data_IF_769946335209
#
_entry.id   IF_769946335209
#
_cell.length_a   1.000
_cell.length_b   1.000
_cell.length_c   1.000
_cell.angle_alpha   90.00
_cell.angle_beta   90.00
_cell.angle_gamma   90.00
#
_symmetry.space_group_name_H-M   'P 1'
#
loop_
_entity.id
_entity.type
_entity.pdbx_description
1 polymer ?
#
# COMPACT_ATOMS: atom_id res chain seq x y z
N UNK A 1 -2.08 -5.08 -16.24
CA UNK A 1 -1.52 -3.61 -15.35
C UNK A 1 -2.91 -2.74 -15.66
N UNK A 2 -3.27 -2.58 -14.40
CA UNK A 2 -3.76 -1.01 -14.24
C UNK A 2 -3.54 -0.51 -14.27
N UNK A 3 -3.31 0.89 -15.12
CA UNK A 3 -2.74 1.98 -14.93
C UNK A 3 -3.34 2.95 -14.22
N UNK A 4 -3.13 3.06 -12.93
CA UNK A 4 -3.80 4.19 -12.13
C UNK A 4 -4.06 5.88 -12.41
N UNK A 5 -2.96 5.81 -12.86
CA UNK A 5 -2.48 7.26 -12.64
C UNK A 5 -3.15 8.59 -13.82
N UNK A 6 -4.00 7.37 -14.31
CA UNK A 6 -4.93 8.31 -15.18
C UNK A 6 -6.48 8.20 -15.34
N UNK A 7 -6.69 7.94 -14.02
CA UNK A 7 -8.12 7.56 -13.47
C UNK A 7 -8.87 9.01 -12.75
N UNK A 8 -9.64 9.17 -13.29
CA UNK A 8 -10.67 10.34 -12.46
C UNK A 8 -10.99 10.45 -11.42
N UNK A 9 -10.90 9.32 -10.65
CA UNK A 9 -11.08 8.67 -9.28
C UNK A 9 -10.24 8.44 -8.39
N UNK A 10 -10.11 8.32 -6.80
CA UNK A 10 -8.63 7.66 -6.63
C UNK A 10 -9.36 6.67 -6.38
N UNK A 11 -7.93 5.25 -7.29
CA UNK A 11 -8.11 3.74 -6.88
C UNK A 11 -6.71 3.54 -5.85
N UNK A 12 -6.72 3.04 -4.96
CA UNK A 12 -5.80 2.09 -3.96
C UNK A 12 -5.85 0.33 -4.69
N UNK A 13 -4.39 0.64 -4.91
CA UNK A 13 -3.61 -0.63 -5.21
C UNK A 13 -3.06 -1.29 -3.75
N UNK A 14 -3.07 -2.73 -3.62
CA UNK A 14 -2.59 -3.45 -2.79
C UNK A 14 -1.35 -4.57 -3.78
N UNK A 15 -0.29 -4.34 -3.44
CA UNK A 15 0.96 -5.34 -4.63
C UNK A 15 1.29 -6.29 -3.46
N UNK A 16 1.20 -7.66 -3.24
CA UNK A 16 1.71 -8.43 -2.67
C UNK A 16 2.80 -9.11 -3.12
N UNK A 17 4.07 -9.18 -2.06
CA UNK A 17 5.03 -9.73 -2.68
C UNK A 17 5.53 -11.14 -1.40
N UNK A 18 6.15 -12.14 -2.06
CA UNK A 18 7.08 -13.23 -1.57
C UNK A 18 8.46 -12.93 -0.65
N UNK A 19 9.04 -13.51 -0.40
CA UNK A 19 10.28 -13.38 0.56
C UNK A 19 11.53 -13.11 -0.25
N UNK A 20 11.70 -12.82 -1.69
CA UNK A 20 12.03 -12.61 -2.13
C UNK A 20 11.81 -11.54 -3.20
N UNK A 21 10.77 -11.05 -3.13
CA UNK A 21 10.57 -9.91 -3.53
C UNK A 21 9.85 -9.83 -4.83
N UNK A 22 9.47 -11.18 -5.04
CA UNK A 22 8.85 -11.65 -6.57
C UNK A 22 7.02 -10.91 -6.15
N UNK A 23 6.37 -10.12 -7.01
CA UNK A 23 5.41 -9.78 -7.03
C UNK A 23 3.84 -11.16 -7.09
N UNK A 24 3.45 -11.76 -6.18
CA UNK A 24 1.91 -12.81 -5.73
C UNK A 24 0.52 -12.00 -6.28
N UNK A 25 0.65 -10.87 -6.01
CA UNK A 25 -0.88 -10.47 -6.34
C UNK A 25 -1.25 -8.89 -6.19
N UNK A 26 -1.98 -8.50 -6.65
CA UNK A 26 -2.52 -7.11 -6.93
C UNK A 26 -4.02 -7.03 -6.70
N UNK A 27 -4.36 -6.24 -5.68
CA UNK A 27 -5.72 -5.58 -5.48
C UNK A 27 -6.06 -4.30 -5.22
N UNK A 28 -6.83 -4.22 -6.28
CA UNK A 28 -7.54 -2.93 -7.15
C UNK A 28 -8.48 -2.84 -7.15
N UNK A 29 -9.73 -3.78 -6.83
CA UNK A 29 -11.20 -3.65 -7.25
C UNK A 29 -12.33 -2.65 -6.45
N UNK A 30 -13.23 -1.88 -6.85
CA UNK A 30 -13.98 -1.38 -5.76
C UNK A 30 -14.14 -2.00 -4.59
N UNK A 31 -14.24 -2.54 -4.08
CA UNK A 31 -14.11 -3.33 -2.33
C UNK A 31 -13.19 -3.44 -1.98
N UNK A 32 -11.71 -4.20 -2.69
CA UNK A 32 -10.68 -4.51 -2.18
C UNK A 32 -9.84 -3.02 -2.33
N UNK A 33 -9.67 -2.11 -2.63
CA UNK A 33 -9.14 -0.85 -2.95
C UNK A 33 -9.79 -0.15 -1.87
N UNK A 34 -11.22 -0.21 -1.70
CA UNK A 34 -11.83 0.74 -0.64
C UNK A 34 -11.68 -0.01 0.67
N UNK A 35 -10.98 -1.33 0.66
CA UNK A 35 -10.50 -2.16 1.87
C UNK A 35 -9.38 -0.70 2.55
N UNK A 36 -8.93 -1.16 2.00
CA UNK A 36 -7.58 -0.45 2.38
C UNK A 36 -7.39 1.02 2.53
N UNK A 37 -8.51 2.29 2.15
CA UNK A 37 -8.39 3.54 2.22
C UNK A 37 -9.45 4.09 3.35
N UNK A 38 -10.46 3.01 3.50
CA UNK A 38 -11.40 3.06 4.43
C UNK A 38 -11.62 2.26 5.68
N UNK A 39 -9.98 1.85 5.98
CA UNK A 39 -9.94 1.57 6.99
C UNK A 39 -10.90 -0.43 7.33
N UNK A 40 -11.17 -0.67 6.24
CA UNK A 40 -11.75 -2.02 6.32
C UNK A 40 -10.50 -3.20 5.75
N UNK A 41 -9.44 -3.76 6.42
CA UNK A 41 -8.43 -4.13 6.20
C UNK A 41 -8.86 -5.92 5.94
N UNK A 42 -9.87 -6.19 6.71
CA UNK A 42 -10.10 -7.75 6.37
C UNK A 42 -9.41 -8.26 4.95
N UNK A 43 -10.54 -7.45 3.83
CA UNK A 43 -10.15 -8.11 2.71
C UNK A 43 -8.72 -8.28 2.14
N UNK A 44 -8.13 -7.30 2.74
CA UNK A 44 -6.69 -7.10 2.36
C UNK A 44 -5.89 -8.31 3.23
N UNK A 45 -5.90 -8.57 4.03
CA UNK A 45 -5.56 -9.47 5.44
C UNK A 45 -5.52 -10.85 4.50
N UNK A 46 -7.07 -10.90 4.23
CA UNK A 46 -7.09 -12.48 3.50
C UNK A 46 -6.27 -12.62 2.63
N UNK A 47 -6.36 -11.78 1.76
CA UNK A 47 -5.57 -11.81 0.39
C UNK A 47 -4.11 -11.87 0.34
N UNK A 48 -3.85 -11.59 1.58
CA UNK A 48 -2.18 -11.35 2.34
C UNK A 48 -1.91 -12.53 2.30
N UNK A 49 -2.73 -13.29 3.73
CA UNK A 49 -3.01 -15.05 4.03
C UNK A 49 -3.02 -16.06 2.63
N UNK A 50 -3.92 -15.84 1.99
CA UNK A 50 -4.41 -16.98 0.68
C UNK A 50 -3.03 -16.48 0.00
N UNK A 51 -2.04 -15.62 -0.24
CA UNK A 51 -1.14 -15.72 -1.01
C UNK A 51 0.21 -15.88 -0.67
N UNK A 52 0.26 -16.32 1.08
CA UNK A 52 1.57 -16.58 1.44
C UNK A 52 2.37 -15.10 1.25
N UNK A 53 1.69 -14.03 1.50
CA UNK A 53 2.84 -12.56 1.25
C UNK A 53 3.25 -12.39 2.39
N UNK A 54 4.81 -12.23 2.08
CA UNK A 54 5.54 -11.60 3.25
C UNK A 54 5.94 -9.90 2.79
N UNK A 55 5.28 -9.69 1.71
CA UNK A 55 5.66 -8.16 1.37
C UNK A 55 4.13 -7.33 1.03
N UNK A 56 4.86 -6.06 1.18
CA UNK A 56 3.21 -4.71 1.23
C UNK A 56 4.01 -3.67 0.24
N UNK A 57 3.07 -3.31 -0.78
CA UNK A 57 3.52 -2.19 -1.12
C UNK A 57 1.76 -1.49 -1.75
N UNK A 58 1.77 -0.01 -1.06
CA UNK A 58 0.39 0.36 -1.49
C UNK A 58 0.55 1.52 -2.22
N UNK A 59 -0.24 1.55 -3.03
CA UNK A 59 -0.15 2.72 -3.93
C UNK A 59 -1.71 3.15 -4.34
N UNK A 60 -1.41 4.45 -4.34
CA UNK A 60 -3.03 5.41 -4.91
C UNK A 60 -2.41 6.20 -5.61
N UNK A 61 -3.71 6.75 -6.65
CA UNK A 61 -3.18 7.84 -7.42
C UNK A 61 -4.05 9.44 -7.01
N UNK A 62 -3.60 10.74 -7.06
CA UNK A 62 -4.87 12.25 -6.44
C UNK A 62 -4.25 12.41 -7.92
N UNK A 63 -5.76 12.41 -8.51
CA UNK A 63 -5.92 12.90 -9.51
C UNK A 63 -5.52 14.61 -9.90
N UNK A 64 -5.65 15.33 -8.66
CA UNK A 64 -5.31 16.64 -8.77
C UNK A 64 -4.13 16.91 -9.32
N UNK A 65 -2.65 16.12 -9.14
CA UNK A 65 -1.82 16.13 -9.60
C UNK A 65 -1.03 16.93 -9.00
N UNK A 66 -1.28 16.81 -7.51
CA UNK A 66 -0.02 16.66 -6.21
C UNK A 66 -0.42 15.96 -5.66
N UNK A 67 0.87 15.01 -5.41
CA UNK A 67 1.29 13.59 -4.68
C UNK A 67 1.30 14.14 -3.33
N UNK A 68 1.13 15.23 -2.61
CA UNK A 68 0.89 15.24 -1.18
C UNK A 68 0.36 14.46 -0.66
N UNK A 69 0.27 13.73 0.28
CA UNK A 69 -1.24 12.67 1.23
C UNK A 69 -1.83 13.65 1.94
N UNK A 70 -2.69 13.42 2.11
CA UNK A 70 -3.94 13.99 2.98
C UNK A 70 -3.73 13.38 4.59
N UNK A 71 -3.83 14.11 5.53
CA UNK A 71 -4.22 13.71 7.06
C UNK A 71 -4.63 12.13 7.22
N UNK A 72 -5.46 11.61 5.79
CA UNK A 72 -6.07 10.66 5.93
C UNK A 72 -5.47 9.33 5.70
N UNK A 73 -4.77 9.60 4.12
CA UNK A 73 -3.65 9.10 3.82
C UNK A 73 -2.59 8.40 5.10
N UNK A 74 -2.01 9.40 5.88
CA UNK A 74 -0.90 9.29 6.72
C UNK A 74 -1.89 8.13 7.86
N UNK A 75 -2.48 8.70 8.10
CA UNK A 75 -3.53 8.10 9.35
C UNK A 75 -3.37 6.57 8.85
N UNK A 76 -4.24 6.01 7.46
CA UNK A 76 -4.37 5.36 6.68
C UNK A 76 -2.51 4.28 6.76
N UNK A 77 -2.00 4.80 6.59
CA UNK A 77 -0.48 3.82 6.34
C UNK A 77 0.07 3.95 7.62
N UNK A 78 0.28 4.42 8.77
CA UNK A 78 0.23 4.09 9.85
C UNK A 78 -0.53 3.37 10.83
N UNK A 79 -1.97 3.09 10.29
CA UNK A 79 -3.01 2.10 10.85
C UNK A 79 -2.75 0.77 10.25
N UNK A 80 -2.35 0.79 9.24
CA UNK A 80 -2.01 -0.43 7.98
C UNK A 80 -0.66 -0.95 8.70
N UNK A 81 0.76 0.43 8.61
CA UNK A 81 1.91 -0.49 9.39
C UNK A 81 1.78 -0.82 10.39
N UNK A 82 1.06 -0.63 11.33
CA UNK A 82 0.60 -1.34 12.59
C UNK A 82 0.62 -2.54 12.78
N UNK A 83 -1.04 -2.83 11.51
CA UNK A 83 -1.35 -4.19 11.34
C UNK A 83 -0.63 -5.62 10.55
N UNK A 84 0.41 -4.47 9.95
CA UNK A 84 1.45 -5.61 8.95
C UNK A 84 2.62 -5.65 9.71
N UNK A 85 2.89 -5.37 10.90
CA UNK A 85 4.21 -5.79 11.97
C UNK A 85 3.30 -6.72 12.51
N UNK A 86 2.07 -7.02 12.95
CA UNK A 86 1.13 -8.06 13.88
C UNK A 86 1.22 -9.07 12.98
N UNK A 87 1.09 -8.83 11.84
CA UNK A 87 0.89 -10.00 10.88
C UNK A 87 2.52 -10.78 10.23
N UNK A 88 3.28 -10.14 10.84
CA UNK A 88 4.62 -10.61 10.28
C UNK A 88 4.61 -10.03 8.62
N UNK A 89 4.31 -8.85 7.81
CA UNK A 89 4.49 -8.73 6.51
C UNK A 89 5.20 -7.68 6.73
N UNK A 90 6.14 -7.42 5.74
CA UNK A 90 6.98 -6.25 5.86
C UNK A 90 6.10 -5.28 4.71
N UNK A 91 5.52 -4.22 5.40
CA UNK A 91 5.02 -2.64 4.43
C UNK A 91 6.28 -1.97 3.99
N UNK A 92 6.61 -2.03 2.60
CA UNK A 92 7.65 -1.64 1.90
C UNK A 92 7.72 0.05 2.06
N UNK A 93 6.35 0.16 1.06
CA UNK A 93 6.18 1.92 0.62
C UNK A 93 4.88 1.95 0.75
N UNK A 94 4.36 2.93 0.75
CA UNK A 94 2.89 3.37 0.11
C UNK A 94 3.40 4.91 -0.78
N UNK A 95 2.92 4.37 -1.70
CA UNK A 95 3.50 5.36 -3.29
C UNK A 95 1.92 6.33 -3.96
N UNK A 96 2.07 7.53 -3.53
CA UNK A 96 1.07 8.65 -3.88
C UNK A 96 1.57 8.46 -5.45
N UNK A 97 0.82 8.76 -6.23
CA UNK A 97 1.16 8.89 -8.21
C UNK A 97 0.32 10.29 -8.20
N UNK A 98 0.75 11.15 -9.00
CA UNK A 98 -0.21 12.20 -8.94
C UNK A 98 0.01 12.58 -10.91
N UNK A 99 -0.76 12.29 -11.99
CA UNK A 99 0.53 12.04 -12.86
C UNK A 99 1.65 11.40 -13.60
N UNK A 100 2.31 12.36 -13.73
CA UNK A 100 4.05 12.48 -14.01
C UNK A 100 4.78 12.12 -12.82
N UNK A 101 4.21 12.56 -11.28
CA UNK A 101 4.77 12.48 -10.38
C UNK A 101 4.54 11.30 -9.06
N UNK A 102 5.79 10.88 -8.42
CA UNK A 102 5.31 9.94 -7.33
C UNK A 102 6.02 10.39 -6.26
N UNK A 103 5.30 10.39 -4.89
CA UNK A 103 5.73 10.47 -3.45
C UNK A 103 5.85 8.98 -2.92
N UNK A 104 7.41 8.75 -2.20
CA UNK A 104 6.91 7.59 -1.03
C UNK A 104 7.24 8.13 0.12
N UNK A 105 6.25 7.91 0.61
CA UNK A 105 5.80 8.23 2.27
C UNK A 105 7.03 7.70 3.49
N UNK A 106 7.49 6.79 2.78
CA UNK A 106 8.58 5.85 3.36
C UNK A 106 9.86 7.04 3.26
N UNK A 107 10.03 7.23 1.99
CA UNK A 107 11.42 8.31 1.77
C UNK A 107 11.09 9.57 2.47
N UNK A 108 9.20 10.20 2.65
CA UNK A 108 8.72 11.10 3.38
C UNK A 108 9.07 11.35 4.64
N UNK A 109 9.39 9.93 5.10
CA UNK A 109 9.60 10.12 7.14
C UNK A 109 8.43 9.99 7.55
N UNK A 110 6.95 9.62 6.57
CA UNK A 110 5.66 9.95 7.03
C UNK A 110 5.01 8.11 7.70
N UNK A 111 5.84 7.10 7.29
CA UNK A 111 5.45 5.34 7.94
C UNK A 111 6.35 4.74 9.06
N UNK A 112 5.51 4.16 10.01
CA UNK A 112 6.41 4.08 11.03
C UNK A 112 6.81 2.29 10.86
N UNK A 113 8.32 2.65 11.65
CA UNK A 113 8.87 0.97 11.34
C UNK A 113 10.15 0.41 10.65
N UNK A 114 11.09 0.10 11.08
CA UNK A 114 11.99 -0.40 10.00
C UNK A 114 11.36 -1.59 9.34
N UNK A 115 11.74 -1.63 7.38
CA UNK A 115 11.50 -3.02 7.13
C UNK A 115 12.31 -3.67 7.81
N UNK A 116 11.42 -5.03 8.16
CA UNK A 116 12.09 -6.11 8.83
C UNK A 116 13.15 -7.23 8.20
N UNK A 117 14.15 -5.97 7.23
CA UNK A 117 15.44 -6.96 7.04
C UNK A 117 16.86 -7.14 8.36
N UNK A 118 16.09 -8.33 9.17
CA UNK A 118 17.23 -8.73 9.68
C UNK A 118 16.61 -10.50 9.79
N UNK A 119 17.47 -10.99 8.60
CA UNK A 119 17.52 -12.01 8.14
C UNK A 119 19.12 -12.63 7.92
N UNK A 120 19.73 -13.19 8.49
CA UNK A 120 21.21 -13.40 9.05
C UNK A 120 21.83 -13.23 7.83
#
# INVERSE_FOLDING_TARGET
>A
MSQIGGLRHEVVVALLFDGRGILLSSLSGSEGARASVSGRYRPLLKQIFDVDASGLVLVHNHPSGDPSPSAADIAATRRLGAIARVVEVDFFDHLVIAGRMALSMRRAGLMTGRTGRSRP
#
